data_IF_951545347187
#
_entry.id   IF_951545347187
#
_cell.length_a   1.000
_cell.length_b   1.000
_cell.length_c   1.000
_cell.angle_alpha   90.00
_cell.angle_beta   90.00
_cell.angle_gamma   90.00
#
_symmetry.space_group_name_H-M   'P 1'
#
loop_
_entity.id
_entity.type
_entity.pdbx_description
1 polymer ?
#
# COMPACT_ATOMS: atom_id res chain seq x y z
N UNK A 1 17.75 28.04 -55.04
CA UNK A 1 16.98 26.87 -55.93
C UNK A 1 17.52 25.85 -54.46
N UNK A 2 16.66 24.79 -54.29
CA UNK A 2 17.23 24.18 -52.66
C UNK A 2 17.72 22.78 -53.49
N UNK A 3 17.98 22.08 -52.48
CA UNK A 3 18.21 20.88 -52.21
C UNK A 3 19.40 20.64 -52.48
N UNK A 4 20.84 19.96 -51.85
CA UNK A 4 20.85 18.36 -51.51
C UNK A 4 21.93 17.99 -50.58
N UNK A 5 20.72 16.91 -49.34
CA UNK A 5 21.64 15.92 -49.07
C UNK A 5 22.61 16.46 -47.67
N UNK A 6 21.95 17.14 -46.74
CA UNK A 6 22.85 16.28 -44.94
C UNK A 6 22.52 14.79 -44.77
N UNK A 7 23.79 14.53 -44.96
CA UNK A 7 23.68 12.94 -45.02
C UNK A 7 23.50 12.41 -43.45
N UNK A 8 22.80 11.68 -43.16
CA UNK A 8 22.25 10.85 -42.57
C UNK A 8 22.78 10.72 -40.32
N UNK A 9 22.04 11.09 -40.11
CA UNK A 9 21.83 10.73 -38.66
C UNK A 9 20.46 10.39 -38.79
N UNK A 10 20.40 8.81 -39.01
CA UNK A 10 18.91 7.89 -38.91
C UNK A 10 19.03 7.79 -37.40
N UNK A 11 18.45 8.70 -36.71
CA UNK A 11 18.73 8.66 -34.82
C UNK A 11 17.38 7.28 -35.19
N UNK A 12 17.83 6.08 -34.96
CA UNK A 12 16.88 4.61 -34.73
C UNK A 12 15.91 5.66 -33.13
N UNK A 13 15.25 6.10 -33.34
CA UNK A 13 14.27 6.21 -32.08
C UNK A 13 13.45 4.89 -31.78
N UNK A 14 13.90 3.48 -31.60
CA UNK A 14 13.05 2.58 -30.33
C UNK A 14 12.18 2.96 -29.87
N UNK A 15 11.34 3.12 -29.75
CA UNK A 15 10.09 3.58 -28.71
C UNK A 15 10.30 2.30 -27.86
N UNK A 16 11.72 3.09 -26.68
CA UNK A 16 11.34 1.97 -25.24
C UNK A 16 9.81 2.18 -24.69
N UNK A 17 9.04 1.21 -25.04
CA UNK A 17 8.12 1.18 -24.42
C UNK A 17 8.08 0.98 -22.97
N UNK A 18 8.01 1.85 -22.03
CA UNK A 18 8.04 1.89 -20.92
C UNK A 18 6.88 1.02 -20.77
N UNK A 19 7.15 0.16 -19.74
CA UNK A 19 5.60 -0.73 -19.69
C UNK A 19 5.06 0.00 -18.54
N UNK A 20 4.49 1.12 -18.62
CA UNK A 20 3.73 1.47 -17.48
C UNK A 20 3.10 0.35 -16.45
N UNK A 21 4.43 0.36 -15.39
CA UNK A 21 3.65 -0.66 -14.60
C UNK A 21 2.37 0.32 -13.62
N UNK A 22 1.32 -0.38 -13.98
CA UNK A 22 -0.08 0.56 -13.81
C UNK A 22 -0.16 0.15 -12.68
N UNK A 23 0.34 0.69 -11.35
CA UNK A 23 -0.05 0.69 -9.66
C UNK A 23 -1.40 0.85 -9.79
N UNK A 24 -1.50 -0.61 -9.59
CA UNK A 24 -3.19 0.17 -9.28
C UNK A 24 -3.07 1.12 -8.11
N UNK A 25 -4.04 2.48 -8.40
CA UNK A 25 -4.30 3.21 -7.54
C UNK A 25 -4.52 2.75 -6.20
N UNK A 26 -3.73 3.03 -5.05
CA UNK A 26 -4.12 2.59 -3.96
C UNK A 26 -4.94 3.69 -3.01
N UNK A 27 -6.25 3.55 -2.30
CA UNK A 27 -6.31 4.14 -1.82
C UNK A 27 -5.81 4.52 -0.63
N UNK A 28 -4.95 5.61 -0.33
CA UNK A 28 -4.28 6.42 0.62
C UNK A 28 -3.98 6.29 2.27
N UNK A 29 -5.75 6.50 2.25
CA UNK A 29 -6.59 6.70 3.68
C UNK A 29 -6.58 4.88 4.12
N UNK A 30 -7.15 4.00 3.30
CA UNK A 30 -7.38 2.99 3.76
C UNK A 30 -6.07 2.16 4.15
N UNK A 31 -4.99 2.84 3.47
CA UNK A 31 -3.46 2.00 3.44
C UNK A 31 -3.16 2.75 4.37
N UNK A 32 -3.08 3.96 4.78
CA UNK A 32 -2.51 4.44 6.19
C UNK A 32 -3.14 4.50 7.01
N UNK A 33 -4.15 3.94 7.01
CA UNK A 33 -5.36 3.26 8.07
C UNK A 33 -5.15 1.65 8.50
N UNK A 34 -4.71 1.19 7.24
CA UNK A 34 -3.97 -0.23 7.54
C UNK A 34 -2.94 -0.71 8.35
N UNK A 35 -2.00 0.31 8.12
CA UNK A 35 -0.26 -0.05 8.87
C UNK A 35 -1.00 0.77 10.21
N UNK A 36 -1.49 1.95 10.82
CA UNK A 36 -1.50 2.15 12.15
C UNK A 36 -2.67 1.23 12.63
N UNK A 37 -3.59 0.46 12.00
CA UNK A 37 -4.23 -0.89 13.02
C UNK A 37 -3.15 -1.73 13.34
N UNK A 38 -2.14 -2.33 12.26
CA UNK A 38 -1.20 -3.27 12.36
C UNK A 38 -0.49 -3.06 13.15
N UNK A 39 -0.34 -1.65 13.02
CA UNK A 39 1.18 -1.41 14.52
C UNK A 39 -0.01 -0.86 15.85
N UNK A 40 -1.35 -0.97 15.73
CA UNK A 40 -2.42 -1.22 17.22
C UNK A 40 -2.34 -2.49 17.66
N UNK A 41 -2.47 -3.61 17.08
CA UNK A 41 -2.31 -5.02 17.41
C UNK A 41 -1.00 -5.32 17.73
N UNK A 42 0.17 -4.85 16.65
CA UNK A 42 1.12 -5.06 17.34
C UNK A 42 1.70 -4.57 19.05
N UNK A 43 1.24 -3.33 19.16
CA UNK A 43 1.32 -2.59 20.63
C UNK A 43 0.56 -3.60 21.50
N UNK A 44 -0.78 -3.77 21.03
CA UNK A 44 -1.41 -4.40 22.16
C UNK A 44 -0.95 -5.88 22.35
N UNK A 45 -0.39 -7.14 21.41
CA UNK A 45 -0.01 -7.74 22.00
C UNK A 45 1.10 -7.88 22.87
N UNK A 46 1.73 -6.27 22.75
CA UNK A 46 3.11 -5.90 23.57
C UNK A 46 2.36 -5.01 25.28
N UNK A 47 1.40 -5.05 25.03
CA UNK A 47 0.93 -4.96 26.01
C UNK A 47 1.28 -3.33 26.53
N UNK A 48 1.55 -2.76 25.47
CA UNK A 48 1.84 -1.07 25.58
C UNK A 48 1.37 -0.43 25.65
N UNK A 49 0.87 0.92 25.88
CA UNK A 49 -0.37 2.20 25.77
C UNK A 49 -0.79 2.01 24.43
N UNK A 50 -1.96 2.60 23.95
CA UNK A 50 -2.66 2.10 22.72
C UNK A 50 -2.89 3.64 22.19
N UNK A 51 -3.04 4.52 23.05
CA UNK A 51 -3.80 5.80 23.55
C UNK A 51 -3.80 6.51 22.11
N UNK A 52 -2.11 6.73 21.78
CA UNK A 52 -1.63 7.55 20.61
C UNK A 52 -2.09 7.28 19.11
N UNK A 53 -1.85 6.20 19.33
CA UNK A 53 -2.01 5.10 18.03
C UNK A 53 -3.68 5.02 17.65
N UNK A 54 -4.26 4.75 18.82
CA UNK A 54 -5.88 4.97 18.62
C UNK A 54 -6.58 5.89 17.97
N UNK A 55 -5.81 7.04 18.45
CA UNK A 55 -6.12 8.76 18.02
C UNK A 55 -5.41 9.04 16.55
N UNK A 56 -4.46 8.46 16.59
CA UNK A 56 -3.75 8.42 14.77
C UNK A 56 -5.18 7.36 14.16
N UNK A 57 -5.44 6.20 14.55
CA UNK A 57 -6.46 5.80 13.58
C UNK A 57 -7.74 6.58 13.58
N UNK A 58 -8.06 7.09 14.46
CA UNK A 58 -9.20 7.95 14.58
C UNK A 58 -9.36 9.22 13.66
N UNK A 59 -8.02 9.81 13.95
CA UNK A 59 -7.86 10.74 12.37
C UNK A 59 -8.03 10.71 11.12
N UNK A 60 -7.41 9.68 10.71
CA UNK A 60 -7.26 8.80 8.94
C UNK A 60 -8.80 8.55 9.37
N UNK A 61 -9.63 8.20 10.15
CA UNK A 61 -11.23 7.50 9.95
C UNK A 61 -11.98 8.79 9.62
N UNK A 62 -11.76 10.07 10.67
CA UNK A 62 -12.94 11.43 10.39
C UNK A 62 -12.21 12.26 9.38
N UNK A 63 -10.96 12.13 8.91
CA UNK A 63 -10.59 13.15 7.78
C UNK A 63 -10.60 12.04 6.38
N UNK A 64 -11.15 10.88 6.42
CA UNK A 64 -11.66 10.47 5.41
C UNK A 64 -12.94 10.68 4.38
N UNK A 65 -13.25 10.69 3.24
CA UNK A 65 -15.09 10.26 2.98
C UNK A 65 -15.29 9.10 2.92
N UNK A 66 -15.07 8.08 2.89
CA UNK A 66 -15.54 6.39 3.05
C UNK A 66 -15.68 6.15 4.60
N UNK A 67 -16.79 5.79 4.19
CA UNK A 67 -18.02 4.70 5.21
C UNK A 67 -16.71 4.43 6.04
N UNK A 68 -17.13 4.41 7.38
CA UNK A 68 -16.41 3.76 8.99
C UNK A 68 -16.40 2.40 8.53
N UNK A 69 -17.17 1.25 7.77
CA UNK A 69 -17.90 -0.24 7.53
C UNK A 69 -15.86 -0.43 6.95
N UNK A 70 -16.20 0.54 6.00
CA UNK A 70 -14.56 0.31 4.57
C UNK A 70 -13.64 0.03 5.83
N UNK A 71 -13.30 1.08 6.95
CA UNK A 71 -12.07 0.85 8.00
C UNK A 71 -12.20 -0.41 8.94
N UNK A 72 -13.53 -1.02 9.28
CA UNK A 72 -13.55 -2.27 9.93
C UNK A 72 -13.63 -3.37 8.85
N UNK A 73 -13.69 -3.05 7.35
CA UNK A 73 -13.49 -4.34 6.86
C UNK A 73 -11.90 -4.39 6.92
N UNK A 74 -11.13 -3.32 6.56
CA UNK A 74 -9.57 -2.91 6.33
C UNK A 74 -9.16 -3.68 7.83
N UNK A 75 -9.74 -3.32 8.97
CA UNK A 75 -8.80 -4.25 10.30
C UNK A 75 -9.35 -5.23 10.57
N UNK A 76 -10.15 -6.14 10.05
CA UNK A 76 -10.43 -7.23 9.60
C UNK A 76 -9.42 -8.24 8.83
N UNK A 77 -8.96 -7.20 7.47
CA UNK A 77 -8.06 -7.78 6.99
C UNK A 77 -6.91 -8.09 7.16
N UNK A 78 -6.35 -6.53 8.14
CA UNK A 78 -4.88 -6.76 8.54
C UNK A 78 -5.10 -7.55 9.92
N UNK A 79 -6.22 -8.13 10.25
CA UNK A 79 -5.80 -9.16 11.78
C UNK A 79 -5.54 -10.70 10.88
N UNK A 80 -6.20 -10.57 9.94
CA UNK A 80 -6.08 -11.93 8.94
C UNK A 80 -4.77 -12.07 7.96
N UNK A 81 -4.15 -11.30 7.79
CA UNK A 81 -3.56 -10.76 6.89
C UNK A 81 -1.72 -11.99 7.43
N UNK A 82 -1.17 -12.65 6.63
CA UNK A 82 -0.30 -13.34 7.20
C UNK A 82 0.77 -13.38 5.59
N UNK A 83 1.79 -12.51 5.55
CA UNK A 83 2.41 -12.19 4.11
C UNK A 83 3.61 -13.08 4.12
N UNK A 84 4.10 -13.54 3.27
CA UNK A 84 5.07 -15.02 2.50
C UNK A 84 6.61 -14.13 3.06
N UNK A 85 6.61 -13.61 3.88
CA UNK A 85 8.31 -12.89 4.21
C UNK A 85 8.92 -14.09 4.51
N UNK A 86 10.10 -14.23 4.53
CA UNK A 86 11.89 -14.40 5.46
C UNK A 86 12.08 -13.51 6.12
N UNK A 87 12.06 -13.91 7.32
CA UNK A 87 12.09 -12.90 8.18
C UNK A 87 14.05 -13.41 8.98
N UNK A 88 14.44 -12.05 9.11
CA UNK A 88 15.86 -12.07 9.71
C UNK A 88 15.64 -12.73 11.22
N UNK A 89 16.67 -13.34 11.74
CA UNK A 89 16.79 -13.63 12.76
C UNK A 89 16.53 -12.72 14.20
N UNK A 90 15.59 -12.55 14.56
CA UNK A 90 15.45 -11.79 16.08
C UNK A 90 14.17 -10.50 15.85
N UNK A 91 13.65 -10.82 14.19
CA UNK A 91 12.53 -9.79 14.14
C UNK A 91 10.95 -10.51 14.59
N UNK A 92 10.19 -9.96 14.89
CA UNK A 92 8.88 -10.15 15.09
C UNK A 92 7.56 -10.55 14.00
N UNK A 93 7.57 -11.57 13.75
CA UNK A 93 6.63 -11.59 12.47
C UNK A 93 5.12 -10.81 12.40
N UNK A 94 5.08 -10.63 14.02
CA UNK A 94 3.57 -9.62 13.90
C UNK A 94 4.51 -8.00 14.12
N UNK A 95 5.60 -7.65 13.94
CA UNK A 95 6.09 -6.58 13.62
C UNK A 95 6.23 -6.25 11.67
N UNK A 96 7.08 -7.52 11.02
CA UNK A 96 7.39 -7.29 9.92
C UNK A 96 5.88 -7.37 8.85
N UNK A 97 4.98 -7.86 9.19
CA UNK A 97 3.56 -7.86 8.75
C UNK A 97 3.25 -6.08 8.67
N UNK A 98 3.19 -5.30 8.72
CA UNK A 98 3.21 -4.22 9.20
C UNK A 98 3.69 -3.31 8.07
N UNK A 99 4.89 -3.57 7.82
CA UNK A 99 6.21 -3.08 7.42
C UNK A 99 6.20 -3.64 5.54
N UNK A 100 5.11 -4.54 5.49
CA UNK A 100 4.71 -5.08 4.14
C UNK A 100 4.00 -5.09 3.28
N UNK A 101 2.74 -4.25 3.91
CA UNK A 101 1.53 -3.82 3.84
C UNK A 101 1.57 -3.52 2.43
N UNK A 102 2.40 -2.35 2.26
CA UNK A 102 2.60 -1.57 1.11
C UNK A 102 3.27 -1.69 0.00
N UNK A 103 3.75 -3.02 0.29
CA UNK A 103 4.82 -3.33 -0.64
C UNK A 103 4.45 -5.18 -1.45
N UNK A 104 3.40 -5.44 -0.64
CA UNK A 104 2.99 -6.61 -0.79
C UNK A 104 1.98 -6.78 -1.58
N UNK A 105 1.71 -7.37 -3.10
CA UNK A 105 0.23 -7.18 -3.74
C UNK A 105 -0.78 -7.64 -3.99
N UNK A 106 -0.61 -8.86 -3.28
CA UNK A 106 -1.74 -9.44 -2.53
C UNK A 106 -2.45 -9.05 -1.75
N UNK A 107 -2.11 -7.76 -0.57
CA UNK A 107 -2.48 -7.20 0.47
C UNK A 107 -3.27 -6.07 -0.43
N UNK A 108 -2.57 -5.38 -1.06
CA UNK A 108 -2.95 -4.46 -2.20
C UNK A 108 -3.60 -4.67 -3.15
N UNK A 109 -3.92 -5.74 -3.94
CA UNK A 109 -5.37 -6.41 -4.68
C UNK A 109 -6.43 -6.17 -3.73
N UNK A 110 -6.18 -6.90 -2.35
CA UNK A 110 -7.42 -7.07 -1.31
C UNK A 110 -8.08 -5.74 -0.57
N UNK A 111 -6.91 -4.73 -0.22
CA UNK A 111 -7.87 -3.67 0.28
C UNK A 111 -7.80 -2.78 -1.21
N UNK A 112 -7.89 -2.80 -1.98
CA UNK A 112 -8.45 -1.72 -2.99
C UNK A 112 -9.79 -2.27 -3.70
N UNK A 113 -10.16 -3.86 -3.41
CA UNK A 113 -11.39 -4.41 -3.48
C UNK A 113 -12.39 -3.89 -2.37
N UNK A 114 -11.93 -3.46 -1.31
CA UNK A 114 -13.03 -2.41 -0.37
C UNK A 114 -13.63 -1.36 -1.07
N UNK A 115 -13.05 -0.87 -1.83
CA UNK A 115 -13.56 0.39 -2.49
C UNK A 115 -14.01 0.02 -3.86
N UNK A 116 -13.92 -0.99 -4.59
CA UNK A 116 -15.08 -1.04 -5.53
C UNK A 116 -16.43 -2.02 -5.67
N UNK A 117 -16.32 -2.43 -4.38
CA UNK A 117 -17.59 -3.38 -3.85
C UNK A 117 -19.46 -2.69 -4.14
N UNK A 118 -19.50 -2.33 -5.65
CA UNK A 118 -21.00 -2.15 -5.68
C UNK A 118 -21.55 -3.99 -6.64
#
# INVERSE_FOLDING_TARGET
>A
MIRVIAFIIILVLLPISASSNTRVPINEQLLQFAKANCLYQYFQHKNYDLNDIRNISAGIVQMSSLAPETFVEVSRLVKNYEPEVKYKKDTSPLLVKCFTLDSDPVFIRKINSLTHSE
#
